data_IF_639012507613
#
_entry.id   IF_639012507613
#
_cell.length_a   1.000
_cell.length_b   1.000
_cell.length_c   1.000
_cell.angle_alpha   90.00
_cell.angle_beta   90.00
_cell.angle_gamma   90.00
#
_symmetry.space_group_name_H-M   'P 1'
#
loop_
_entity.id
_entity.type
_entity.pdbx_description
1 polymer ?
#
# COMPACT_ATOMS: atom_id res chain seq x y z
N UNK A 1 24.98 19.58 -12.26
CA UNK A 1 25.78 18.10 -11.65
C UNK A 1 24.08 17.68 -11.59
N UNK A 2 24.33 16.54 -12.46
CA UNK A 2 22.83 15.48 -12.54
C UNK A 2 22.15 15.19 -10.60
N UNK A 3 21.41 15.07 -10.04
CA UNK A 3 20.65 14.23 -8.64
C UNK A 3 20.71 12.66 -9.43
N UNK A 4 21.29 12.04 -8.22
CA UNK A 4 21.18 10.60 -8.30
C UNK A 4 19.88 10.10 -9.02
N UNK A 5 19.69 9.02 -9.37
CA UNK A 5 18.49 8.60 -10.17
C UNK A 5 17.16 8.01 -8.80
N UNK A 6 17.73 7.52 -7.73
CA UNK A 6 17.02 7.39 -6.60
C UNK A 6 16.37 8.36 -5.94
N UNK A 7 16.99 9.42 -6.43
CA UNK A 7 16.92 10.86 -5.54
C UNK A 7 17.93 11.51 -4.80
N UNK A 8 17.91 12.72 -4.60
CA UNK A 8 18.82 13.23 -3.10
C UNK A 8 18.83 12.65 -1.80
N UNK A 9 19.95 11.95 -1.15
CA UNK A 9 19.99 10.92 -0.15
C UNK A 9 19.38 12.06 0.74
N UNK A 10 19.35 13.23 1.41
CA UNK A 10 19.27 13.77 2.35
C UNK A 10 17.61 14.36 2.37
N UNK A 11 17.09 14.23 0.88
CA UNK A 11 15.66 14.10 0.61
C UNK A 11 14.97 12.84 1.22
N UNK A 12 15.62 11.70 0.59
CA UNK A 12 15.00 10.27 0.65
C UNK A 12 14.91 10.36 2.73
N UNK A 13 16.35 10.43 3.02
CA UNK A 13 16.04 10.34 4.79
C UNK A 13 15.30 11.10 5.58
N UNK A 14 15.24 12.22 4.84
CA UNK A 14 13.80 13.05 5.19
C UNK A 14 12.44 12.69 5.23
N UNK A 15 12.33 11.87 3.94
CA UNK A 15 10.58 11.47 3.37
C UNK A 15 10.48 10.23 4.43
N UNK A 16 11.70 9.16 4.65
CA UNK A 16 11.59 8.16 5.64
C UNK A 16 11.48 8.86 7.03
N UNK A 17 11.89 10.01 7.84
CA UNK A 17 12.25 9.83 8.80
C UNK A 17 10.13 10.76 9.25
N UNK A 18 10.05 11.63 8.17
CA UNK A 18 8.47 12.03 8.01
C UNK A 18 7.48 11.26 8.26
N UNK A 19 7.63 9.76 7.24
CA UNK A 19 6.64 9.21 6.76
C UNK A 19 6.43 7.69 8.64
N UNK A 20 7.55 7.98 9.16
CA UNK A 20 7.48 6.87 9.93
C UNK A 20 7.49 7.24 11.22
N UNK A 21 8.27 8.53 11.77
CA UNK A 21 7.74 9.53 12.63
C UNK A 21 8.04 8.80 14.03
N UNK A 22 8.92 7.89 14.69
CA UNK A 22 8.61 7.12 15.93
C UNK A 22 8.26 5.75 15.37
N UNK A 23 7.48 5.77 14.79
CA UNK A 23 6.79 4.34 14.44
C UNK A 23 7.52 3.11 13.73
N UNK A 24 9.07 3.32 13.77
CA UNK A 24 9.60 2.71 12.35
C UNK A 24 9.77 1.34 12.86
N UNK A 25 9.28 0.64 11.36
CA UNK A 25 9.03 -0.97 11.22
C UNK A 25 10.90 -1.66 11.94
N UNK A 26 10.87 -3.09 12.44
CA UNK A 26 11.92 -3.74 12.22
C UNK A 26 12.01 -4.22 11.07
N UNK A 27 12.42 -3.26 9.76
CA UNK A 27 12.81 -3.79 8.69
C UNK A 27 13.66 -3.20 7.59
N UNK A 28 14.35 -3.69 6.79
CA UNK A 28 15.37 -2.73 5.86
C UNK A 28 13.79 -1.62 5.07
N UNK A 29 14.70 -0.04 5.02
CA UNK A 29 13.81 0.74 4.77
C UNK A 29 14.78 1.51 3.47
N UNK A 30 14.00 1.36 2.53
CA UNK A 30 14.75 2.48 1.50
C UNK A 30 14.00 3.41 0.59
N UNK A 31 14.16 4.35 0.62
CA UNK A 31 13.65 5.62 -0.70
C UNK A 31 14.12 5.49 -1.57
N UNK A 32 13.18 6.06 -2.63
CA UNK A 32 12.88 6.20 -3.85
C UNK A 32 12.16 7.98 -4.80
N UNK A 33 12.60 8.62 -4.54
CA UNK A 33 11.83 9.30 -5.28
C UNK A 33 11.07 8.97 -6.93
N UNK A 34 9.85 9.81 -6.60
CA UNK A 34 9.33 9.47 -8.22
C UNK A 34 8.36 10.71 -8.33
N UNK A 35 7.71 10.76 -9.82
CA UNK A 35 6.99 12.29 -9.89
C UNK A 35 5.56 11.93 -9.14
N UNK A 36 5.26 11.94 -7.90
CA UNK A 36 4.54 12.94 -6.67
C UNK A 36 3.97 10.97 -6.83
N UNK A 37 2.77 11.38 -5.43
CA UNK A 37 1.98 9.55 -5.78
C UNK A 37 1.55 8.84 -6.64
N UNK A 38 1.28 9.35 -7.50
CA UNK A 38 0.93 9.20 -8.84
C UNK A 38 1.97 7.69 -9.43
N UNK A 39 3.51 8.90 -9.60
CA UNK A 39 4.68 7.91 -9.99
C UNK A 39 5.19 6.59 -9.38
N UNK A 40 4.72 6.83 -7.75
CA UNK A 40 4.73 5.87 -6.80
C UNK A 40 3.74 4.34 -7.29
N UNK A 41 2.67 5.06 -7.18
CA UNK A 41 1.62 4.08 -7.72
C UNK A 41 1.96 3.38 -9.53
N UNK A 42 2.08 3.79 -10.09
CA UNK A 42 2.82 3.57 -11.55
C UNK A 42 4.00 2.41 -11.57
N UNK A 43 5.03 3.13 -10.51
CA UNK A 43 6.07 2.11 -10.92
C UNK A 43 5.70 1.05 -9.84
N UNK A 44 5.11 0.95 -8.94
CA UNK A 44 4.73 -0.01 -8.12
C UNK A 44 3.85 -0.91 -9.40
N UNK A 45 3.01 -0.63 -9.46
CA UNK A 45 2.05 -1.48 -10.69
C UNK A 45 3.09 -1.84 -12.18
N UNK A 46 3.50 -1.19 -12.49
CA UNK A 46 4.85 -1.42 -13.46
C UNK A 46 5.67 -2.47 -13.26
N UNK A 47 6.27 -2.53 -12.16
CA UNK A 47 7.34 -3.30 -11.81
C UNK A 47 7.03 -4.65 -10.79
N UNK A 48 5.88 -4.81 -10.54
CA UNK A 48 5.30 -5.70 -9.50
C UNK A 48 4.09 -6.96 -10.10
N UNK A 49 3.77 -6.58 -11.30
CA UNK A 49 2.83 -7.30 -12.21
C UNK A 49 3.42 -7.24 -13.44
N UNK A 50 3.01 -8.47 -14.07
CA UNK A 50 2.78 -9.03 -15.58
C UNK A 50 1.71 -8.06 -16.07
N UNK A 51 1.72 -8.27 -17.24
CA UNK A 51 0.69 -7.25 -18.67
C UNK A 51 -0.33 -8.69 -18.33
N UNK A 52 -1.78 -7.99 -18.29
CA UNK A 52 -2.97 -8.76 -17.74
C UNK A 52 -3.12 -8.90 -16.10
N UNK A 53 -2.12 -9.25 -15.25
CA UNK A 53 -2.31 -9.55 -14.31
C UNK A 53 -3.41 -8.46 -13.75
N UNK A 54 -4.09 -8.43 -12.26
CA UNK A 54 -4.95 -7.60 -11.96
C UNK A 54 -4.75 -7.59 -10.70
N UNK A 55 -4.36 -6.11 -10.23
CA UNK A 55 -4.02 -5.23 -8.77
C UNK A 55 -5.38 -5.40 -8.11
N UNK A 56 -5.93 -5.21 -6.83
CA UNK A 56 -6.38 -5.05 -6.12
C UNK A 56 -6.68 -3.65 -5.19
N UNK A 57 -8.13 -3.29 -5.26
CA UNK A 57 -8.23 -2.17 -4.21
C UNK A 57 -9.49 -2.58 -3.20
N UNK A 58 -10.05 -1.31 -2.87
CA UNK A 58 -11.36 -1.61 -2.27
C UNK A 58 -12.45 -0.77 -3.57
N UNK A 59 -13.95 -1.28 -2.77
CA UNK A 59 -14.77 -0.90 -4.28
C UNK A 59 -14.85 0.96 -4.01
N UNK A 60 -14.35 1.34 -2.90
CA UNK A 60 -14.72 3.00 -2.70
C UNK A 60 -12.53 3.18 -2.74
N UNK A 61 -12.34 3.87 -3.84
CA UNK A 61 -10.81 3.70 -4.13
C UNK A 61 -11.03 5.65 -5.30
N UNK A 62 -9.88 6.36 -5.01
CA UNK A 62 -9.19 6.98 -5.66
C UNK A 62 -9.56 6.73 -7.31
N UNK A 63 -10.48 7.02 -8.29
CA UNK A 63 -10.32 6.93 -9.69
C UNK A 63 -9.42 6.33 -10.16
N UNK A 64 -8.28 8.17 -10.28
CA UNK A 64 -7.12 7.46 -11.16
C UNK A 64 -6.14 5.77 -11.03
N UNK A 65 -6.47 5.16 -10.01
CA UNK A 65 -6.07 4.00 -9.60
C UNK A 65 -6.49 3.15 -11.01
N UNK A 66 -7.43 3.18 -11.54
CA UNK A 66 -8.05 2.31 -12.53
C UNK A 66 -7.31 3.08 -13.99
N UNK A 67 -7.22 4.08 -14.13
CA UNK A 67 -6.67 5.00 -15.13
C UNK A 67 -5.28 4.48 -15.06
N UNK A 68 -4.02 4.20 -14.11
CA UNK A 68 -3.10 3.54 -14.28
C UNK A 68 -2.76 2.42 -14.27
N UNK A 69 -3.29 1.76 -13.64
CA UNK A 69 -3.72 0.28 -14.66
C UNK A 69 -3.81 0.43 -15.91
N UNK A 70 -4.83 0.74 -16.55
CA UNK A 70 -4.85 0.45 -17.35
C UNK A 70 -4.11 0.86 -18.46
N UNK A 71 -3.41 2.08 -18.13
CA UNK A 71 -2.15 2.77 -18.80
C UNK A 71 -1.00 1.69 -18.95
N UNK A 72 -1.04 0.75 -18.06
CA UNK A 72 -0.11 -0.57 -17.74
C UNK A 72 -0.34 -1.30 -18.27
N UNK A 73 -1.33 -1.66 -18.87
CA UNK A 73 -2.07 -2.82 -19.45
C UNK A 73 -2.29 -4.00 -18.35
N UNK A 74 -2.45 -3.68 -17.33
CA UNK A 74 -2.99 -4.27 -15.72
C UNK A 74 -5.06 -3.98 -15.51
N UNK A 75 -5.14 -5.27 -15.12
CA UNK A 75 -6.59 -4.96 -14.23
C UNK A 75 -6.68 -4.22 -13.14
N UNK A 76 -7.85 -3.37 -13.32
CA UNK A 76 -8.51 -3.31 -11.26
C UNK A 76 -9.26 -4.19 -11.10
N UNK A 77 -9.28 -5.06 -9.94
CA UNK A 77 -10.67 -5.27 -9.61
C UNK A 77 -10.96 -5.10 -7.92
N UNK A 78 -11.75 -5.29 -7.49
CA UNK A 78 -12.02 -4.41 -6.00
C UNK A 78 -12.46 -5.58 -4.86
N UNK A 79 -12.42 -5.13 -3.75
CA UNK A 79 -12.92 -6.19 -2.58
C UNK A 79 -14.27 -4.99 -1.90
N UNK A 80 -15.25 -5.74 -1.71
CA UNK A 80 -16.16 -4.40 -0.69
C UNK A 80 -15.50 -4.11 0.86
N UNK A 81 -15.02 -3.03 0.62
CA UNK A 81 -14.26 -2.42 1.69
C UNK A 81 -15.61 -2.42 3.22
N UNK A 82 -16.51 -1.95 3.46
CA UNK A 82 -17.39 -2.77 4.65
C UNK A 82 -17.72 -3.71 5.01
N UNK A 83 -17.96 -3.69 6.20
CA UNK A 83 -18.72 -5.09 6.12
C UNK A 83 -20.54 -4.38 6.86
N UNK A 84 -21.72 -5.15 7.15
CA UNK A 84 -22.47 -4.91 8.03
C UNK A 84 -22.50 -3.75 8.59
N UNK A 85 -21.12 -3.60 10.05
CA UNK A 85 -21.64 -2.87 10.98
C UNK A 85 -20.42 -1.66 10.52
N UNK A 86 -20.35 -1.82 9.10
CA UNK A 86 -19.45 -0.22 8.63
C UNK A 86 -17.90 -0.28 9.24
N UNK A 87 -17.54 -1.21 9.41
CA UNK A 87 -15.74 -1.86 9.48
C UNK A 87 -15.19 -2.81 7.89
N UNK A 88 -13.79 -2.51 8.39
CA UNK A 88 -13.36 -3.45 7.60
C UNK A 88 -13.42 -4.42 7.26
N UNK A 89 -13.99 -4.71 5.89
CA UNK A 89 -14.35 -6.17 5.65
C UNK A 89 -13.15 -7.19 5.20
N UNK A 90 -12.58 -7.71 6.25
CA UNK A 90 -11.73 -8.51 5.91
C UNK A 90 -12.32 -10.27 5.20
N UNK A 91 -13.02 -10.44 5.35
CA UNK A 91 -13.87 -11.44 4.93
C UNK A 91 -14.05 -11.40 2.98
N UNK A 92 -14.33 -10.16 2.73
CA UNK A 92 -14.11 -9.97 1.24
C UNK A 92 -12.96 -9.42 0.81
N UNK A 93 -12.09 -9.02 1.91
CA UNK A 93 -10.48 -9.21 1.23
C UNK A 93 -9.94 -10.14 1.22
N UNK A 94 -9.76 -11.37 2.14
CA UNK A 94 -9.35 -12.71 1.86
C UNK A 94 -9.79 -13.43 0.72
N UNK A 95 -11.12 -13.28 0.91
CA UNK A 95 -11.35 -13.91 -0.58
C UNK A 95 -10.99 -13.61 -2.32
N UNK A 96 -10.71 -11.85 -2.06
CA UNK A 96 -10.58 -11.57 -3.31
C UNK A 96 -8.64 -11.61 -3.41
N UNK A 97 -8.41 -11.97 -2.58
CA UNK A 97 -6.65 -12.42 -1.96
C UNK A 97 -6.26 -13.31 -2.71
N UNK A 98 -7.26 -14.30 -1.89
CA UNK A 98 -7.34 -15.98 -2.51
C UNK A 98 -7.84 -16.25 -4.09
N UNK A 99 -8.86 -15.99 -4.50
CA UNK A 99 -9.10 -15.77 -5.67
C UNK A 99 -7.99 -15.07 -7.29
N UNK A 100 -7.51 -13.81 -6.66
CA UNK A 100 -6.69 -13.15 -7.58
C UNK A 100 -5.08 -14.46 -7.30
N UNK A 101 -4.64 -14.66 -6.11
CA UNK A 101 -3.49 -15.21 -6.39
C UNK A 101 -3.99 -17.39 -6.42
N UNK A 102 -4.66 -17.21 -7.13
CA UNK A 102 -5.11 -18.55 -7.62
C UNK A 102 -4.76 -18.43 -9.13
N UNK A 103 -4.66 -17.14 -9.41
CA UNK A 103 -4.59 -16.88 -11.00
C UNK A 103 -3.27 -16.34 -11.56
N UNK A 104 -2.69 -15.56 -10.43
CA UNK A 104 -1.27 -15.14 -10.76
C UNK A 104 -0.11 -15.21 -9.66
N UNK A 105 0.79 -15.20 -9.70
CA UNK A 105 1.89 -14.97 -8.48
C UNK A 105 1.99 -13.93 -8.08
N UNK A 106 2.35 -13.12 -8.71
CA UNK A 106 2.38 -12.09 -7.85
C UNK A 106 1.07 -11.54 -7.99
N UNK A 107 0.81 -10.30 -6.76
CA UNK A 107 -0.32 -9.70 -6.71
C UNK A 107 0.13 -7.87 -5.87
N UNK A 108 -0.26 -6.97 -6.15
CA UNK A 108 -0.02 -5.89 -5.43
C UNK A 108 -1.97 -5.37 -5.48
N UNK A 109 -1.92 -5.33 -4.47
CA UNK A 109 -3.05 -4.45 -3.22
C UNK A 109 -2.68 -3.32 -2.85
N UNK A 110 -3.42 -2.18 -3.38
CA UNK A 110 -3.85 -0.79 -2.70
C UNK A 110 -4.61 -0.45 -1.70
N UNK A 111 -4.26 0.00 -0.71
CA UNK A 111 -4.98 0.03 0.71
C UNK A 111 -4.70 2.23 0.63
N UNK A 112 -5.56 2.42 0.24
CA UNK A 112 -5.76 3.84 1.31
C UNK A 112 -5.87 4.03 2.11
N UNK A 113 -5.54 4.43 3.14
CA UNK A 113 -5.08 4.67 4.79
C UNK A 113 -4.13 4.93 5.48
N UNK A 114 -4.11 5.57 6.11
CA UNK A 114 -5.00 6.26 6.88
C UNK A 114 -5.56 8.08 5.90
N UNK A 115 -7.16 7.92 6.36
CA UNK A 115 -7.85 8.95 6.07
C UNK A 115 -8.35 8.85 4.52
N UNK A 116 -8.42 7.46 4.23
CA UNK A 116 -9.00 7.25 2.97
C UNK A 116 -10.03 8.12 1.89
N UNK A 117 -9.21 8.24 0.94
CA UNK A 117 -10.52 8.71 -0.23
C UNK A 117 -10.77 7.90 -1.01
N UNK A 118 -12.47 8.12 -0.93
CA UNK A 118 -12.96 9.25 -0.25
C UNK A 118 -13.82 8.78 0.87
N UNK A 119 -13.94 8.33 1.76
CA UNK A 119 -14.46 7.92 3.06
C UNK A 119 -14.21 8.16 4.08
N UNK A 120 -12.81 8.84 4.38
CA UNK A 120 -11.93 9.61 5.38
C UNK A 120 -11.77 7.91 6.30
N UNK A 121 -12.08 7.35 5.86
CA UNK A 121 -11.87 5.89 6.70
C UNK A 121 -10.23 5.62 7.46
N UNK A 122 -10.01 5.26 8.50
CA UNK A 122 -8.71 4.72 8.67
C UNK A 122 -8.56 3.40 9.33
N UNK A 123 -8.06 2.60 8.60
CA UNK A 123 -8.08 0.63 9.14
C UNK A 123 -7.07 1.72 10.75
N UNK A 124 -8.11 0.37 11.46
CA UNK A 124 -7.23 0.15 12.66
C UNK A 124 -6.40 -0.51 13.07
N UNK A 125 -5.59 -0.64 14.04
CA UNK A 125 -4.15 -1.33 14.55
C UNK A 125 -5.14 -3.21 14.03
N UNK A 126 -6.33 -3.62 14.79
CA UNK A 126 -7.00 -4.56 14.90
C UNK A 126 -7.04 -5.03 13.26
N UNK A 127 -7.71 -4.37 12.37
CA UNK A 127 -7.82 -4.28 10.82
C UNK A 127 -6.67 -4.69 10.20
N UNK A 128 -5.50 -3.52 10.72
CA UNK A 128 -4.41 -4.37 10.34
C UNK A 128 -3.88 -5.45 10.39
N UNK A 129 -3.79 -5.75 11.27
CA UNK A 129 -3.70 -7.33 11.99
C UNK A 129 -4.50 -8.39 10.98
N UNK A 130 -5.34 -7.88 10.57
CA UNK A 130 -6.75 -8.72 10.13
C UNK A 130 -5.77 -8.63 8.54
N UNK A 131 -5.25 -7.58 7.77
CA UNK A 131 -4.97 -7.30 6.97
C UNK A 131 -3.35 -8.31 6.82
N UNK A 132 -2.31 -8.25 7.40
CA UNK A 132 -1.09 -8.99 7.59
C UNK A 132 -1.44 -10.22 7.66
N UNK A 133 -2.19 -11.04 8.18
CA UNK A 133 -2.75 -12.22 8.94
C UNK A 133 -2.85 -12.73 7.01
N UNK A 134 -4.16 -12.29 6.62
CA UNK A 134 -4.04 -12.95 5.69
C UNK A 134 -3.14 -12.60 4.41
N UNK A 135 -1.95 -11.71 4.14
CA UNK A 135 -1.28 -11.35 3.77
C UNK A 135 -0.05 -12.98 3.61
N UNK A 136 0.36 -12.76 5.28
CA UNK A 136 0.89 -13.91 5.67
C UNK A 136 0.68 -15.49 5.36
N UNK A 137 -0.89 -15.78 5.65
CA UNK A 137 -1.27 -16.67 5.24
C UNK A 137 -1.07 -17.41 3.94
N UNK A 138 -1.41 -16.53 3.02
CA UNK A 138 -0.99 -16.43 0.99
C UNK A 138 0.72 -16.84 1.21
N UNK A 139 1.44 -16.12 1.82
CA UNK A 139 3.27 -15.67 1.84
C UNK A 139 3.78 -16.97 2.17
N UNK A 140 2.92 -17.97 3.16
CA UNK A 140 3.32 -19.48 2.90
C UNK A 140 3.29 -20.20 1.52
N UNK A 141 3.24 -19.99 0.62
CA UNK A 141 3.66 -20.65 -0.74
C UNK A 141 4.36 -19.25 -1.16
N UNK A 142 6.02 -19.61 -1.02
CA UNK A 142 6.87 -18.93 -1.71
C UNK A 142 7.04 -18.38 -2.85
N UNK A 143 5.59 -19.54 -4.36
CA UNK A 143 5.91 -18.76 -5.38
C UNK A 143 4.69 -17.39 -5.17
N UNK A 144 4.44 -17.46 -4.35
CA UNK A 144 3.63 -16.23 -4.45
C UNK A 144 4.07 -14.90 -3.88
N UNK A 145 4.01 -13.81 -4.31
CA UNK A 145 4.09 -12.37 -4.31
C UNK A 145 3.68 -11.88 -3.42
N UNK A 146 3.20 -10.52 -2.33
CA UNK A 146 2.55 -9.99 -2.32
C UNK A 146 3.02 -8.29 -2.26
N UNK A 147 2.44 -7.66 -2.66
CA UNK A 147 3.12 -6.34 -2.43
C UNK A 147 2.10 -5.05 -2.08
N UNK A 148 2.09 -5.14 -0.45
CA UNK A 148 1.02 -4.01 0.10
C UNK A 148 1.46 -2.52 0.02
N UNK A 149 1.21 -2.15 -1.60
CA UNK A 149 0.86 -0.31 -1.76
C UNK A 149 0.01 0.18 -0.71
N UNK A 150 0.73 0.92 0.61
CA UNK A 150 -0.24 1.72 1.18
C UNK A 150 -0.08 2.78 0.93
N UNK A 151 -1.05 3.83 -0.12
CA UNK A 151 -1.30 5.02 -0.16
C UNK A 151 -1.62 5.71 1.11
N UNK A 152 -0.73 6.33 1.55
CA UNK A 152 -0.47 7.82 2.87
C UNK A 152 -0.46 8.73 2.00
N UNK A 153 -0.90 9.64 1.09
CA UNK A 153 -1.22 10.78 0.83
C UNK A 153 -2.02 11.82 2.05
N UNK A 154 -2.73 10.94 2.39
CA UNK A 154 -3.74 11.94 3.57
C UNK A 154 -3.05 11.79 5.15
N UNK A 155 -2.19 10.89 5.24
CA UNK A 155 -1.17 10.64 6.62
C UNK A 155 -1.57 11.75 7.34
N UNK A 156 -0.84 13.30 7.08
CA UNK A 156 -0.71 14.55 8.02
C UNK A 156 -2.27 15.06 8.61
N UNK A 157 -3.38 14.29 7.96
CA UNK A 157 -4.57 14.70 7.82
C UNK A 157 -5.30 13.53 8.91
N UNK A 158 -4.95 12.47 9.34
CA UNK A 158 -5.44 11.58 9.78
C UNK A 158 -5.55 11.57 11.77
N UNK A 159 -4.96 12.64 11.96
CA UNK A 159 -5.14 12.91 13.65
C UNK A 159 -4.11 13.37 13.91
N UNK A 160 -3.48 12.76 15.31
CA UNK A 160 -2.48 12.77 16.35
C UNK A 160 -1.17 11.98 15.29
N UNK A 161 0.03 12.83 15.27
CA UNK A 161 0.78 12.72 14.36
C UNK A 161 1.60 10.85 14.85
N UNK A 162 1.65 10.27 16.23
CA UNK A 162 1.96 8.89 16.96
C UNK A 162 1.08 7.94 16.46
N UNK A 163 -0.01 8.66 16.90
CA UNK A 163 -1.59 7.43 16.38
C UNK A 163 -1.50 7.14 14.55
N UNK A 164 -1.96 8.36 14.36
CA UNK A 164 -2.19 8.12 12.50
C UNK A 164 -0.70 7.23 12.14
N UNK A 165 0.41 7.28 12.83
CA UNK A 165 1.35 6.40 11.62
C UNK A 165 1.79 5.14 12.94
N UNK A 166 1.05 4.61 13.92
CA UNK A 166 1.47 3.50 15.01
C UNK A 166 1.14 2.41 14.27
N UNK A 167 0.34 1.86 13.24
CA UNK A 167 0.21 1.42 12.52
C UNK A 167 1.27 0.57 11.81
N UNK A 168 2.36 1.19 11.28
CA UNK A 168 3.74 1.50 10.70
C UNK A 168 4.75 0.52 11.20
N UNK A 169 4.78 0.55 12.79
CA UNK A 169 5.23 -0.62 13.47
C UNK A 169 4.80 -2.09 13.22
N UNK A 170 3.96 -2.60 12.56
CA UNK A 170 3.22 -3.61 12.47
C UNK A 170 4.00 -4.20 10.78
N UNK A 171 4.97 -3.29 10.48
CA UNK A 171 5.80 -3.49 9.00
C UNK A 171 6.73 -4.64 8.78
N UNK A 172 6.85 -4.59 10.76
CA UNK A 172 8.51 -4.80 10.69
C UNK A 172 8.02 -7.02 10.13
N UNK A 173 9.61 -7.62 10.24
CA UNK A 173 9.58 -9.09 10.69
C UNK A 173 8.92 -9.95 9.46
N UNK A 174 8.62 -9.18 8.22
CA UNK A 174 7.20 -10.14 7.74
C UNK A 174 7.93 -10.71 6.80
N UNK A 175 7.43 -12.06 5.98
CA UNK A 175 8.04 -12.85 5.28
C UNK A 175 8.79 -11.98 3.98
N UNK A 176 9.86 -12.83 3.53
CA UNK A 176 10.27 -12.06 2.44
C UNK A 176 9.76 -12.15 0.44
N UNK A 177 8.30 -12.50 0.89
CA UNK A 177 7.87 -12.50 -0.09
C UNK A 177 6.57 -11.50 -0.32
N UNK A 178 6.59 -11.04 1.03
CA UNK A 178 5.95 -9.45 1.02
C UNK A 178 6.81 -8.23 1.19
N UNK A 179 6.14 -7.50 0.41
CA UNK A 179 7.03 -6.11 0.15
C UNK A 179 6.04 -5.06 0.45
N UNK A 180 6.29 -4.32 1.53
CA UNK A 180 5.60 -3.08 1.41
C UNK A 180 5.92 -1.60 1.07
N UNK A 181 5.33 -1.00 0.23
CA UNK A 181 5.46 0.39 -0.33
C UNK A 181 4.69 1.21 0.01
N UNK A 182 5.03 2.15 1.23
CA UNK A 182 4.41 3.61 1.19
C UNK A 182 4.61 4.65 0.03
N UNK A 183 3.07 5.30 -0.43
CA UNK A 183 3.01 6.18 -1.39
C UNK A 183 2.85 7.44 -0.27
N UNK A 184 4.42 7.89 -0.22
CA UNK A 184 4.33 9.58 0.83
C UNK A 184 4.73 10.09 -0.83
N UNK A 185 3.41 11.58 -0.48
CA UNK A 185 3.54 12.55 -1.12
C UNK A 185 3.63 13.51 0.04
N UNK A 186 4.35 14.84 -0.82
CA UNK A 186 4.30 16.45 -0.29
C UNK A 186 2.95 17.25 -0.76
N UNK A 187 2.54 16.75 -1.86
CA UNK A 187 1.21 17.29 -2.57
C UNK A 187 -0.20 17.65 -1.75
N UNK A 188 -0.28 17.26 -0.50
CA UNK A 188 -1.31 17.29 0.22
C UNK A 188 -1.20 18.01 1.75
N UNK A 189 0.34 17.91 2.25
CA UNK A 189 1.04 18.16 3.46
C UNK A 189 1.39 19.34 3.97
N UNK A 190 2.09 20.23 2.60
CA UNK A 190 2.91 21.00 2.47
C UNK A 190 2.14 22.19 1.37
#
# INVERSE_FOLDING_TARGET
NYAPIPGLPDFLDAAINLAVEGNRPEAFIKAIATSGGSGVIHHTVWNYTEIGDTVLTSDWFWGPYKVLCDDALRKLDTFTLFDEQQKFNAQAFEKKVKDLLDKQNNLVVILNTPAHNPTGYSLSGSEWDQVLSVCKQYAKNQEKRIILLVDIAYLDYAGEKNESRSFMSKFGNLPDNILVIMAYSMSKGF
#
